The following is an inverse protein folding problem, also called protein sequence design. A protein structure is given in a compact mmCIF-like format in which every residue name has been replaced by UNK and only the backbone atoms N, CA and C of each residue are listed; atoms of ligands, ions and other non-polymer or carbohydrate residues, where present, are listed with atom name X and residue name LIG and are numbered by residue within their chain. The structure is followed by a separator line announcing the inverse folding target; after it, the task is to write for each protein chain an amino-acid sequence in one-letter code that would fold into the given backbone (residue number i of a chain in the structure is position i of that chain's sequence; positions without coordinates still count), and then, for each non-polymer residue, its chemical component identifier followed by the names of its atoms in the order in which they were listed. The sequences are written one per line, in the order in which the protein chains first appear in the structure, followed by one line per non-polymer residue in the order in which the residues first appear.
data_IF_058392546760
#
_entry.id   IF_058392546760
#
_cell.length_a   1.000
_cell.length_b   1.000
_cell.length_c   1.000
_cell.angle_alpha   90.00
_cell.angle_beta   90.00
_cell.angle_gamma   90.00
#
_symmetry.space_group_name_H-M   'P 1'
#
loop_
_entity.id
_entity.type
_entity.pdbx_description
1 polymer ?
#
# COMPACT_ATOMS: atom_id res chain seq x y z
N UNK A 1 27.87 -2.98 16.50
CA UNK A 1 27.18 -3.71 16.94
C UNK A 1 26.16 -3.53 16.10
N UNK A 2 25.39 -4.57 15.40
CA UNK A 2 23.98 -4.13 14.63
C UNK A 2 22.95 -4.64 15.48
N UNK A 3 21.62 -3.96 16.03
CA UNK A 3 20.73 -4.34 17.00
C UNK A 3 19.67 -4.87 15.20
N UNK A 4 19.10 -6.32 16.06
CA UNK A 4 18.39 -6.80 15.25
C UNK A 4 16.55 -6.18 15.40
N UNK A 5 16.15 -5.30 13.99
CA UNK A 5 15.11 -4.67 14.33
C UNK A 5 13.79 -5.74 13.35
N UNK A 6 13.01 -5.65 14.26
CA UNK A 6 11.86 -6.41 13.35
C UNK A 6 11.17 -5.96 11.86
N UNK A 7 10.78 -6.15 10.93
CA UNK A 7 10.14 -5.57 9.93
C UNK A 7 8.73 -5.65 9.95
N UNK A 8 7.83 -5.11 9.09
CA UNK A 8 6.49 -5.19 8.77
C UNK A 8 6.59 -5.57 7.60
N UNK A 9 5.84 -6.31 7.09
CA UNK A 9 5.34 -6.94 5.55
C UNK A 9 3.90 -6.63 5.68
N UNK A 10 3.96 -5.34 3.87
CA UNK A 10 3.02 -5.06 3.33
C UNK A 10 2.79 -6.10 2.09
N UNK A 11 1.75 -6.79 2.12
CA UNK A 11 0.64 -7.36 1.20
C UNK A 11 -0.12 -6.53 0.23
N UNK A 12 0.09 -6.92 -1.02
CA UNK A 12 -1.57 -6.32 -2.05
C UNK A 12 -1.50 -7.92 -2.84
N UNK A 13 -2.97 -7.57 -2.81
CA UNK A 13 -3.43 -8.65 -3.89
C UNK A 13 -4.60 -8.70 -4.66
N UNK A 14 -3.98 -8.49 -6.20
CA UNK A 14 -4.91 -8.69 -7.32
C UNK A 14 -6.16 -9.38 -6.82
N UNK A 15 -7.51 -8.93 -6.94
CA UNK A 15 -8.92 -10.26 -6.12
C UNK A 15 -9.02 -10.80 -7.57
N UNK A 16 -8.77 -10.96 -9.27
CA UNK A 16 -9.10 -11.96 -9.59
C UNK A 16 -8.30 -12.99 -9.86
N UNK A 17 -6.70 -12.90 -10.30
CA UNK A 17 -5.39 -13.64 -10.51
C UNK A 17 -4.81 -14.53 -9.36
N UNK A 18 -5.59 -13.44 -7.86
CA UNK A 18 -4.14 -14.02 -6.89
C UNK A 18 -2.93 -13.54 -7.21
N UNK A 19 -2.46 -12.66 -7.91
CA UNK A 19 -1.49 -11.99 -8.18
C UNK A 19 -1.05 -10.96 -7.02
N UNK A 20 -0.39 -11.62 -6.34
CA UNK A 20 0.78 -10.59 -5.05
C UNK A 20 1.44 -9.20 -5.03
N UNK A 21 1.96 -8.66 -4.43
CA UNK A 21 3.35 -8.09 -4.41
C UNK A 21 3.19 -7.65 -2.91
N UNK A 22 4.02 -8.26 -2.47
CA UNK A 22 4.93 -8.34 -1.39
C UNK A 22 6.13 -6.89 -0.97
N UNK A 23 6.17 -6.26 0.50
CA UNK A 23 6.80 -5.18 0.53
C UNK A 23 7.78 -5.34 2.23
N UNK A 24 8.85 -5.35 2.36
CA UNK A 24 9.32 -5.62 3.87
C UNK A 24 9.43 -3.71 4.10
N UNK A 25 9.08 -3.19 5.19
CA UNK A 25 9.09 -1.85 5.79
C UNK A 25 9.72 -1.62 7.03
N UNK A 26 10.02 -0.73 7.62
CA UNK A 26 10.92 -0.53 8.76
C UNK A 26 10.01 -0.01 9.50
N UNK A 27 9.01 0.95 8.65
CA UNK A 27 8.10 1.77 9.42
C UNK A 27 6.49 2.03 8.81
N UNK A 28 5.57 2.13 9.72
CA UNK A 28 4.25 2.04 9.63
C UNK A 28 3.72 3.54 9.34
N UNK A 29 4.15 4.45 8.37
CA UNK A 29 3.82 5.58 8.45
C UNK A 29 2.36 5.50 7.48
N UNK A 30 1.28 6.36 6.85
CA UNK A 30 0.63 6.38 6.15
C UNK A 30 1.22 6.61 4.55
N UNK A 31 2.42 7.29 4.36
CA UNK A 31 3.71 7.88 3.70
C UNK A 31 3.85 6.61 3.11
N UNK A 32 4.57 5.95 3.52
CA UNK A 32 4.86 4.27 3.88
C UNK A 32 4.22 3.54 3.43
N UNK A 33 2.93 3.53 4.23
CA UNK A 33 1.79 2.62 3.23
C UNK A 33 1.26 2.89 1.84
N UNK A 34 0.78 4.56 1.48
CA UNK A 34 0.70 4.87 -0.24
C UNK A 34 1.33 4.75 -0.89
N UNK A 35 2.89 4.70 -0.28
CA UNK A 35 4.03 4.27 -1.36
C UNK A 35 4.02 2.86 -1.69
N UNK A 36 4.30 1.68 -0.61
CA UNK A 36 3.93 0.52 -0.96
C UNK A 36 2.56 -0.35 -1.66
N UNK A 37 1.51 0.91 -2.09
CA UNK A 37 0.21 0.65 -2.93
C UNK A 37 1.01 0.97 -4.37
N UNK A 38 1.33 2.22 -3.89
CA UNK A 38 1.70 2.68 -5.59
C UNK A 38 3.03 1.75 -6.30
N UNK A 39 4.24 1.37 -5.40
CA UNK A 39 4.98 0.38 -5.44
C UNK A 39 4.33 -0.93 -6.71
N UNK A 40 3.49 -1.11 -5.82
CA UNK A 40 2.70 -2.23 -6.17
C UNK A 40 1.67 -2.33 -7.79
N UNK A 41 1.27 -0.90 -7.92
CA UNK A 41 0.78 -0.91 -9.53
C UNK A 41 1.91 -0.80 -9.94
N UNK A 42 2.75 0.10 -9.41
CA UNK A 42 4.24 -0.24 -10.58
C UNK A 42 4.76 -1.88 -10.87
N UNK A 43 4.86 -2.65 -10.02
CA UNK A 43 5.20 -4.00 -10.53
C UNK A 43 3.88 -4.95 -11.15
N UNK A 44 2.89 -4.31 -11.14
CA UNK A 44 1.43 -5.08 -11.72
C UNK A 44 1.46 -4.03 -13.24
N UNK A 45 2.09 -3.04 -13.55
CA UNK A 45 1.89 -2.68 -14.36
C UNK A 45 0.72 -1.55 -15.04
N UNK A 46 -0.19 -1.57 -13.68
CA UNK A 46 -1.21 -0.58 -13.75
C UNK A 46 -2.19 -0.85 -12.57
N UNK A 47 -2.85 0.09 -12.35
CA UNK A 47 -4.16 0.61 -11.47
C UNK A 47 -5.11 -0.19 -11.58
N UNK A 48 -5.67 -1.08 -10.69
CA UNK A 48 -6.98 -1.46 -10.40
C UNK A 48 -8.23 -0.02 -10.42
N UNK A 49 -9.23 -1.06 -10.81
CA UNK A 49 -10.34 0.15 -10.65
C UNK A 49 -10.72 0.54 -9.11
N UNK A 50 -10.56 -0.67 -8.07
CA UNK A 50 -11.11 -0.61 -6.51
C UNK A 50 -9.93 -1.25 -5.50
N UNK A 51 -9.49 -0.30 -5.26
CA UNK A 51 -8.55 -0.67 -3.50
C UNK A 51 -9.30 -0.84 -2.43
N UNK A 52 -9.42 -1.64 -2.20
CA UNK A 52 -9.98 -2.68 -0.85
C UNK A 52 -9.42 -2.46 0.72
N UNK A 53 -9.44 -1.68 1.45
CA UNK A 53 -8.32 -1.80 2.35
C UNK A 53 -8.98 -2.15 3.49
N UNK A 54 -8.27 -2.55 4.67
CA UNK A 54 -9.24 -3.25 6.04
C UNK A 54 -9.16 -2.53 7.08
N UNK A 55 -9.76 -2.05 7.88
CA UNK A 55 -10.02 -1.31 8.71
C UNK A 55 -9.70 0.24 8.58
N UNK A 56 -10.60 0.70 8.22
CA UNK A 56 -10.35 2.65 7.90
C UNK A 56 -10.35 3.65 9.32
N UNK A 57 -11.05 2.63 10.47
CA UNK A 57 -11.76 2.59 11.80
C UNK A 57 -10.97 2.55 13.31
N UNK A 58 -10.02 1.39 13.21
CA UNK A 58 -9.58 0.84 14.24
C UNK A 58 -7.81 1.71 14.17
N UNK A 59 -7.28 2.40 13.29
CA UNK A 59 -6.57 3.30 13.32
C UNK A 59 -6.66 4.31 15.03
N UNK A 60 -7.69 4.44 14.96
CA UNK A 60 -7.76 5.11 16.62
C UNK A 60 -7.54 4.72 17.50
N UNK A 61 -6.86 4.23 18.00
CA UNK A 61 -5.92 4.30 19.29
C UNK A 61 -4.66 4.24 19.10
N UNK A 62 -3.55 5.33 19.32
CA UNK A 62 -2.24 5.11 19.20
C UNK A 62 -1.43 4.57 17.91
N UNK A 63 -1.14 5.34 17.28
CA UNK A 63 -0.05 5.32 16.11
C UNK A 63 -0.62 4.51 14.66
N UNK A 64 -0.78 5.44 14.13
CA UNK A 64 -0.79 5.73 12.30
C UNK A 64 -0.81 4.91 11.29
N UNK A 65 -1.70 4.12 11.56
CA UNK A 65 -2.35 3.70 9.64
C UNK A 65 -3.79 3.60 9.84
N UNK A 66 -4.10 4.70 9.01
CA UNK A 66 -5.34 5.44 8.83
C UNK A 66 -6.95 5.65 9.51
N UNK A 67 -6.55 6.96 9.99
CA UNK A 67 -7.59 7.47 10.85
C UNK A 67 -9.17 7.56 9.20
N UNK A 68 -10.48 6.79 10.21
CA UNK A 68 -11.42 6.96 8.79
C UNK A 68 -11.88 8.17 8.55
N UNK A 69 -11.68 9.33 8.89
CA UNK A 69 -11.71 10.69 8.10
C UNK A 69 -10.50 10.06 6.93
N UNK A 70 -11.18 9.60 6.06
CA UNK A 70 -9.84 9.86 4.60
C UNK A 70 -8.93 11.00 4.41
N UNK A 71 -7.59 10.91 5.04
CA UNK A 71 -6.85 11.84 5.04
C UNK A 71 -6.62 12.45 3.91
N UNK A 72 -6.93 13.56 3.37
CA UNK A 72 -7.24 14.40 2.15
C UNK A 72 -5.68 14.06 1.00
N UNK A 73 -4.70 13.72 1.45
CA UNK A 73 -3.53 12.44 0.52
C UNK A 73 -4.51 11.64 0.38
N UNK A 74 -4.70 10.47 0.95
CA UNK A 74 -5.54 9.30 0.52
C UNK A 74 -6.51 9.80 -0.53
N UNK A 75 -7.15 11.19 -0.38
CA UNK A 75 -8.10 11.32 -1.46
C UNK A 75 -7.21 11.74 -2.61
N UNK A 76 -6.21 12.29 -2.44
CA UNK A 76 -5.68 13.12 -3.65
C UNK A 76 -4.77 12.00 -4.22
N UNK A 77 -4.14 10.81 -3.56
CA UNK A 77 -3.59 9.59 -3.82
C UNK A 77 -4.93 8.52 -4.88
N UNK A 78 -5.64 8.52 -4.57
CA UNK A 78 -7.12 7.85 -5.48
C UNK A 78 -7.30 8.53 -6.24
N UNK A 79 -7.09 10.16 -6.14
CA UNK A 79 -7.59 10.60 -7.59
C UNK A 79 -6.23 11.02 -8.67
N UNK A 80 -5.28 10.87 -8.37
CA UNK A 80 -4.38 10.84 -8.90
C UNK A 80 -3.74 9.38 -9.75
N UNK A 81 -4.05 8.64 -9.04
CA UNK A 81 -4.03 7.09 -9.61
C UNK A 81 -5.84 6.42 -9.97
N UNK A 82 -6.49 7.38 -10.02
CA UNK A 82 -8.16 7.09 -10.40
C UNK A 82 -8.31 5.82 -9.99
N UNK A 83 -8.55 5.31 -8.64
CA UNK A 83 -8.56 4.42 -7.88
C UNK A 83 -9.44 4.54 -7.36
N UNK A 84 -11.03 4.05 -6.87
CA UNK A 84 -11.98 4.44 -5.63
C UNK A 84 -10.96 3.46 -4.83
N UNK A 85 -11.18 3.97 -3.62
CA UNK A 85 -10.48 3.68 -2.32
C UNK A 85 -11.91 2.84 -1.45
N UNK A 86 -11.78 1.89 -1.05
CA UNK A 86 -13.15 1.40 -0.62
C UNK A 86 -12.74 0.54 0.75
N UNK A 87 -13.64 1.28 2.30
CA UNK A 87 -13.31 0.02 3.47
C UNK A 87 -13.86 -1.06 3.15
N UNK A 88 -13.42 -2.15 3.79
CA UNK A 88 -13.74 -3.92 3.54
C UNK A 88 -14.97 -3.21 4.34
N UNK A 89 -16.12 -3.71 3.70
CA UNK A 89 -17.58 -3.81 4.54
C UNK A 89 -17.93 -4.57 5.44
N UNK A 90 -18.48 -4.22 6.79
CA UNK A 90 -18.58 -4.92 7.93
C UNK A 90 -19.03 -5.96 7.15
N UNK A 91 -18.41 -7.61 7.82
CA UNK A 91 -19.17 -8.71 7.55
C UNK A 91 -18.76 -9.16 6.29
N UNK A 92 -17.54 -8.68 5.52
CA UNK A 92 -17.51 -9.36 4.26
C UNK A 92 -16.34 -10.19 4.60
N UNK A 93 -16.39 -11.61 4.79
CA UNK A 93 -15.25 -12.57 5.21
C UNK A 93 -14.29 -13.13 3.85
N UNK A 94 -15.07 -12.23 2.53
CA UNK A 94 -14.50 -12.62 0.96
C UNK A 94 -13.03 -12.01 0.95
N UNK A 95 -13.15 -10.33 1.33
CA UNK A 95 -12.33 -9.55 0.86
C UNK A 95 -10.83 -9.53 2.05
N UNK A 96 -11.60 -9.99 3.53
CA UNK A 96 -10.86 -10.29 4.95
C UNK A 96 -9.96 -11.49 4.71
N UNK A 97 -10.71 -12.11 4.22
CA UNK A 97 -10.08 -14.09 4.01
C UNK A 97 -8.67 -14.16 2.75
N UNK A 98 -9.14 -13.05 1.81
CA UNK A 98 -8.23 -13.68 0.36
C UNK A 98 -6.36 -12.30 1.35
N UNK A 99 -6.58 -11.77 1.92
CA UNK A 99 -5.55 -10.79 2.60
C UNK A 99 -4.88 -11.64 3.98
N UNK A 100 -5.63 -11.80 4.85
CA UNK A 100 -5.17 -12.87 5.65
C UNK A 100 -4.60 -13.99 5.31
N UNK A 101 -5.30 -14.82 4.51
CA UNK A 101 -4.43 -15.78 3.72
C UNK A 101 -3.38 -15.53 3.12
N UNK A 102 -3.10 -14.33 2.15
CA UNK A 102 -2.03 -13.64 1.80
C UNK A 102 -0.86 -13.74 2.85
N UNK A 103 -1.46 -12.95 3.68
CA UNK A 103 0.01 -13.10 5.22
C UNK A 103 0.31 -14.31 5.53
N UNK A 104 -0.44 -15.04 5.61
CA UNK A 104 -0.35 -15.95 6.26
C UNK A 104 0.83 -16.99 5.44
N UNK A 105 0.26 -17.21 4.07
CA UNK A 105 1.35 -17.17 3.03
C UNK A 105 2.59 -16.98 3.07
N UNK A 106 2.82 -15.73 2.92
CA UNK A 106 3.72 -15.13 2.89
C UNK A 106 5.12 -15.45 4.12
N UNK A 107 4.43 -14.88 5.22
CA UNK A 107 5.03 -15.40 6.49
C UNK A 107 5.70 -16.58 6.41
N UNK A 108 5.01 -17.78 6.38
CA UNK A 108 4.94 -19.12 6.13
C UNK A 108 5.78 -19.47 5.28
N UNK A 109 5.63 -19.20 4.11
CA UNK A 109 6.31 -19.78 3.23
C UNK A 109 7.93 -18.68 2.84
N UNK A 110 7.44 -17.53 2.70
CA UNK A 110 8.71 -16.48 1.91
C UNK A 110 10.22 -16.62 3.58
N UNK A 111 9.39 -16.14 4.24
CA UNK A 111 10.02 -15.33 5.79
C UNK A 111 10.17 -16.31 6.67
N UNK A 112 9.71 -17.33 6.79
CA UNK A 112 9.75 -18.15 8.02
C UNK A 112 10.98 -18.67 8.24
N UNK A 113 12.41 -18.80 9.19
CA UNK A 113 13.18 -19.16 9.63
C UNK A 113 14.22 -18.30 8.71
N UNK A 114 14.11 -17.72 8.32
CA UNK A 114 15.01 -16.60 7.33
C UNK A 114 15.66 -15.31 8.36
N UNK A 115 16.53 -15.30 7.93
CA UNK A 115 17.08 -13.86 8.51
C UNK A 115 17.97 -12.99 7.06
N UNK A 116 18.12 -11.39 7.30
CA UNK A 116 18.44 -10.69 6.34
C UNK A 116 19.86 -9.47 6.84
N UNK A 117 20.24 -9.30 6.10
CA UNK A 117 21.65 -8.02 6.37
C UNK A 117 20.58 -7.26 6.40
N UNK A 118 20.11 -6.82 5.29
CA UNK A 118 19.14 -5.72 5.29
C UNK A 118 17.80 -5.42 5.04
N UNK A 119 17.05 -4.24 4.56
CA UNK A 119 15.35 -4.38 4.07
C UNK A 119 15.68 -4.68 2.95
N UNK A 120 16.81 -3.84 2.21
CA UNK A 120 16.91 -4.31 1.09
C UNK A 120 16.69 -5.63 0.35
N UNK A 121 17.80 -6.34 1.18
CA UNK A 121 18.06 -7.74 0.84
C UNK A 121 16.43 -8.75 1.26
N UNK A 122 15.84 -8.27 2.26
CA UNK A 122 14.64 -9.07 2.55
C UNK A 122 13.58 -8.79 1.32
N UNK A 123 13.93 -6.69 0.77
CA UNK A 123 12.74 -6.86 -0.28
C UNK A 123 13.25 -7.50 -1.57
N UNK A 124 14.53 -7.68 -1.88
CA UNK A 124 15.10 -8.28 -3.26
C UNK A 124 14.51 -10.10 -2.98
N UNK A 125 14.37 -10.52 -2.09
CA UNK A 125 14.32 -12.04 -1.45
C UNK A 125 12.37 -12.13 -1.96
N UNK A 126 11.94 -11.15 -1.45
CA UNK A 126 10.31 -11.29 -1.37
C UNK A 126 10.34 -11.00 -2.77
N UNK A 127 10.68 -10.31 -3.61
CA UNK A 127 10.28 -9.85 -5.13
C UNK A 127 10.87 -11.12 -5.78
N UNK A 128 11.69 -11.95 -5.52
CA UNK A 128 12.35 -12.86 -6.15
C UNK A 128 11.45 -14.41 -6.02
N UNK A 129 10.59 -14.61 -4.59
CA UNK A 129 9.79 -15.56 -4.55
C UNK A 129 7.97 -14.99 -4.90
N UNK A 130 7.97 -13.56 -5.04
CA UNK A 130 7.04 -13.71 -5.50
C UNK A 130 6.72 -14.46 -7.22
N UNK A 131 7.71 -13.78 -7.84
CA UNK A 131 7.75 -14.25 -9.21
C UNK A 131 8.03 -15.76 -9.31
N UNK A 132 8.90 -16.84 -8.41
CA UNK A 132 9.27 -17.96 -9.16
C UNK A 132 8.47 -18.99 -7.88
N UNK A 133 7.68 -18.12 -6.91
CA UNK A 133 6.79 -19.28 -5.80
C UNK A 133 5.44 -18.55 -6.09
N UNK A 134 5.47 -17.67 -5.66
CA UNK A 134 3.73 -17.12 -5.64
C UNK A 134 3.08 -17.27 -7.10
N UNK A 135 3.60 -16.65 -8.08
CA UNK A 135 3.29 -16.34 -9.05
C UNK A 135 2.97 -17.58 -10.16
N UNK A 136 3.88 -18.52 -9.81
CA UNK A 136 3.54 -19.73 -10.61
C UNK A 136 2.62 -21.42 -9.62
N UNK A 137 2.12 -21.09 -8.89
CA UNK A 137 1.39 -21.44 -7.97
C UNK A 137 0.12 -21.87 -8.77
N UNK A 138 -0.65 -22.67 -8.63
CA UNK A 138 -2.49 -22.95 -9.04
C UNK A 138 -3.37 -21.87 -7.23
N UNK A 139 -4.06 -21.02 -8.15
CA UNK A 139 -5.08 -21.23 -6.84
C UNK A 139 -6.00 -21.73 -6.84
N UNK A 140 -6.92 -21.68 -5.43
CA UNK A 140 -7.61 -22.49 -5.35
C UNK A 140 -9.01 -22.28 -6.15
N UNK A 141 -9.45 -21.31 -6.27
CA UNK A 141 -10.55 -20.53 -6.69
C UNK A 141 -10.64 -21.19 -8.16
N UNK A 142 -10.28 -20.55 -8.85
CA UNK A 142 -10.02 -21.43 -10.59
C UNK A 142 -9.49 -22.20 -11.00
N UNK A 143 -8.64 -23.02 -10.18
CA UNK A 143 -7.94 -23.70 -10.41
C UNK A 143 -6.95 -23.62 -11.66
N UNK A 144 -6.81 -22.45 -11.56
CA UNK A 144 -5.29 -21.85 -12.68
C UNK A 144 -4.21 -21.37 -12.11
N UNK A 145 -2.83 -20.94 -13.05
CA UNK A 145 -1.60 -20.45 -12.58
C UNK A 145 -1.89 -19.30 -12.04
N UNK A 146 -1.72 -18.59 -10.98
CA UNK A 146 -1.81 -17.14 -11.07
C UNK A 146 -1.25 -16.30 -12.17
N UNK A 147 0.25 -16.41 -12.49
CA UNK A 147 0.48 -15.79 -13.67
C UNK A 147 -0.26 -15.76 -14.63
N UNK A 148 -0.51 -16.81 -15.49
CA UNK A 148 -1.43 -17.43 -16.30
C UNK A 148 -2.67 -16.38 -16.40
N UNK A 149 -3.61 -16.43 -15.37
CA UNK A 149 -4.83 -14.90 -15.43
C UNK A 149 -4.64 -14.29 -15.37
N UNK A 150 -3.20 -13.58 -14.30
CA UNK A 150 -2.97 -12.48 -14.66
C UNK A 150 -2.83 -11.87 -15.91
N UNK A 151 -1.50 -12.50 -16.41
CA UNK A 151 -1.07 -12.17 -17.75
C UNK A 151 -2.24 -11.77 -19.05
N UNK A 152 -3.10 -12.92 -19.20
CA UNK A 152 -3.62 -13.29 -19.79
C UNK A 152 -5.60 -12.40 -19.84
N UNK A 153 -5.91 -12.22 -18.60
CA UNK A 153 -7.01 -11.55 -17.85
C UNK A 153 -7.14 -10.47 -17.64
N UNK A 154 -6.58 -10.03 -15.94
CA UNK A 154 -6.16 -9.18 -15.12
C UNK A 154 -5.88 -7.89 -15.67
N UNK A 155 -4.41 -7.91 -16.04
CA UNK A 155 -3.95 -6.72 -16.43
C UNK A 155 -3.93 -6.43 -17.75
N UNK A 156 -4.06 -6.45 -19.06
CA UNK A 156 -5.31 -6.30 -19.79
C UNK A 156 -6.64 -4.83 -19.50
N UNK A 157 -6.91 -5.19 -18.25
CA UNK A 157 -7.85 -4.70 -17.64
C UNK A 157 -7.92 -3.98 -16.43
N UNK A 158 -6.24 -3.81 -16.10
CA UNK A 158 -5.91 -2.55 -15.55
C UNK A 158 -5.82 -1.23 -15.91
N UNK A 159 -6.24 -0.57 -15.52
CA UNK A 159 -6.06 1.61 -15.82
C UNK A 159 -4.19 1.65 -15.64
N UNK A 160 -3.75 2.38 -17.10
CA UNK A 160 -2.94 3.14 -17.57
C UNK A 160 -2.26 3.96 -16.08
N UNK A 161 -1.16 3.57 -15.84
CA UNK A 161 -0.27 4.59 -14.59
C UNK A 161 -0.34 5.84 -14.95
N UNK A 162 -0.41 6.50 -14.34
CA UNK A 162 0.16 8.18 -14.41
C UNK A 162 1.97 8.14 -14.95
N UNK A 163 1.88 9.50 -15.56
CA UNK A 163 3.70 9.53 -15.94
C UNK A 163 4.57 9.61 -14.84
N UNK A 164 3.82 10.24 -14.04
CA UNK A 164 4.64 10.85 -12.34
C UNK A 164 3.77 9.90 -11.60
N UNK A 165 5.06 9.63 -10.51
CA UNK A 165 5.04 8.86 -9.37
C UNK A 165 4.03 10.31 -8.61
N UNK A 166 2.83 9.66 -7.21
CA UNK A 166 2.57 10.52 -6.25
C UNK A 166 3.58 11.21 -5.47
N UNK A 167 3.08 12.56 -5.48
CA UNK A 167 4.13 13.45 -4.72
C UNK A 167 3.55 13.76 -3.17
N UNK A 168 4.15 12.80 -2.15
CA UNK A 168 3.54 12.42 -0.86
C UNK A 168 4.05 14.18 -0.25
N UNK A 169 2.99 14.96 0.45
CA UNK A 169 3.13 15.87 1.13
C UNK A 169 2.92 15.72 2.70
N UNK A 170 2.92 16.75 3.18
CA UNK A 170 2.71 17.18 4.95
C UNK A 170 1.67 18.53 4.85
N UNK A 171 0.47 18.44 5.09
CA UNK A 171 -0.70 18.87 5.66
C UNK A 171 -1.04 19.27 7.01
N UNK A 172 -0.87 20.55 7.46
CA UNK A 172 -1.58 20.72 9.20
C UNK A 172 -2.10 22.50 9.04
N UNK A 173 -3.47 21.98 9.70
CA UNK A 173 -4.03 23.40 9.91
C UNK A 173 -3.19 24.42 10.60
N UNK A 174 -3.07 25.79 10.45
CA UNK A 174 -2.55 26.72 10.50
C UNK A 174 -3.31 27.96 10.97
N UNK A 175 -2.94 28.43 12.11
CA UNK A 175 -3.49 29.95 12.13
C UNK A 175 -2.78 31.18 11.62
N UNK A 176 -3.11 32.16 10.78
CA UNK A 176 -2.86 33.38 10.48
C UNK A 176 -2.38 34.07 11.56
N UNK A 177 -0.83 34.20 11.63
CA UNK A 177 -0.49 35.83 12.43
C UNK A 177 -0.67 36.60 11.68
N UNK A 178 -0.97 37.84 12.84
CA UNK A 178 -1.41 39.19 12.86
C UNK A 178 -0.53 40.04 11.80
N UNK A 179 0.72 39.38 11.01
CA UNK A 179 1.30 39.93 9.99
C UNK A 179 1.06 39.60 8.73
N UNK A 180 0.21 38.57 8.53
CA UNK A 180 -0.51 37.97 7.20
C UNK A 180 0.46 36.86 7.30
N UNK A 181 0.94 36.11 8.18
CA UNK A 181 2.00 35.11 7.48
C UNK A 181 1.46 33.78 8.48
N UNK A 182 1.22 32.28 7.59
CA UNK A 182 1.63 31.11 8.30
C UNK A 182 2.85 30.58 8.29
N UNK A 183 3.22 29.77 9.78
CA UNK A 183 4.50 29.25 10.14
C UNK A 183 4.53 27.45 9.82
N UNK A 184 5.50 27.16 8.88
CA UNK A 184 5.58 26.01 8.37
C UNK A 184 7.41 25.27 8.33
N UNK A 185 7.41 23.98 9.27
CA UNK A 185 8.92 23.63 9.71
C UNK A 185 9.57 24.97 9.95
N UNK A 186 9.15 25.80 10.55
CA UNK A 186 10.26 27.35 10.99
C UNK A 186 10.42 28.57 9.82
N UNK A 187 9.93 28.00 8.64
CA UNK A 187 9.41 29.28 7.60
C UNK A 187 8.22 29.78 7.49
N UNK A 188 8.36 30.72 6.87
CA UNK A 188 7.41 31.81 7.19
C UNK A 188 6.77 31.85 5.88
N UNK A 189 5.38 31.62 5.70
CA UNK A 189 4.99 32.06 4.08
C UNK A 189 3.50 32.98 4.26
N UNK A 190 3.67 34.21 3.84
CA UNK A 190 2.05 34.78 3.53
C UNK A 190 1.07 34.18 2.94
N UNK A 191 0.29 34.67 3.56
CA UNK A 191 -1.49 34.27 2.96
C UNK A 191 -1.92 35.27 2.51
N UNK A 192 -3.21 35.72 1.44
CA UNK A 192 -3.52 36.30 0.29
C UNK A 192 -4.64 37.26 1.79
N UNK A 193 -5.07 38.74 1.50
CA UNK A 193 -5.64 39.38 2.25
C UNK A 193 -6.74 38.99 2.83
N UNK A 194 -7.53 37.64 2.24
CA UNK A 194 -8.63 37.35 2.82
C UNK A 194 -8.59 36.77 4.08
N UNK A 195 -7.83 36.51 4.52
CA UNK A 195 -7.22 36.12 6.15
C UNK A 195 -7.00 36.44 7.20
#
# INVERSE_FOLDING_TARGET
TGHRRGTWVFRIVLSHSRKGYSEAVSRQSTDDFLRCIENAFFEFGGVPQTLVIDNLRAAVSSADWFDPELCPKARSFAEHYRVAILPTKPYTPRHKGKIENGIKYVKNNALKARTFATLADQNRHLRQWEQTVADTRIHGTMRQQVLGVFTTVEKPALQPLPPDRFALFQEALRSVHRDGHVQVKEAYYSVGPEY
#
